data_IF_759308163540
#
_entry.id   IF_759308163540
#
_cell.length_a   1.000
_cell.length_b   1.000
_cell.length_c   1.000
_cell.angle_alpha   90.00
_cell.angle_beta   90.00
_cell.angle_gamma   90.00
#
_symmetry.space_group_name_H-M   'P 1'
#
loop_
_entity.id
_entity.type
_entity.pdbx_description
1 polymer ?
#
# COMPACT_ATOMS: atom_id res chain seq x y z
N UNK A 1 -9.90 11.44 0.56
CA UNK A 1 -10.61 10.53 0.59
C UNK A 1 -11.60 10.31 -0.67
N UNK A 2 -11.74 10.86 -1.47
CA UNK A 2 -12.89 10.95 -2.82
C UNK A 2 -12.87 9.74 -3.61
N UNK A 3 -12.00 10.58 -4.61
CA UNK A 3 -12.06 9.39 -5.95
C UNK A 3 -11.22 8.11 -5.24
N UNK A 4 -10.30 8.19 -4.86
CA UNK A 4 -9.46 6.88 -4.15
C UNK A 4 -9.96 5.81 -2.98
N UNK A 5 -10.88 6.55 -2.24
CA UNK A 5 -11.75 6.37 -1.16
C UNK A 5 -13.38 5.49 -1.92
N UNK A 6 -13.69 5.97 -2.81
CA UNK A 6 -14.77 5.51 -3.85
C UNK A 6 -14.25 4.02 -4.87
N UNK A 7 -13.24 4.29 -5.12
CA UNK A 7 -12.26 3.23 -5.87
C UNK A 7 -12.36 1.84 -4.78
N UNK A 8 -11.95 2.06 -3.37
CA UNK A 8 -11.90 1.15 -2.45
C UNK A 8 -12.96 0.56 -1.99
N UNK A 9 -14.13 1.40 -1.88
CA UNK A 9 -15.67 1.27 -1.97
C UNK A 9 -15.84 -0.06 -2.84
N UNK A 10 -15.94 0.47 -4.51
CA UNK A 10 -16.17 -0.35 -5.18
C UNK A 10 -15.81 -1.64 -5.88
N UNK A 11 -14.26 -1.92 -5.14
CA UNK A 11 -13.26 -2.92 -5.27
C UNK A 11 -14.16 -3.95 -3.81
N UNK A 12 -14.32 -3.59 -2.58
CA UNK A 12 -14.98 -4.45 -1.79
C UNK A 12 -16.30 -4.89 -1.62
N UNK A 13 -16.65 -5.02 -2.71
CA UNK A 13 -18.35 -5.32 -3.60
C UNK A 13 -17.87 -6.90 -4.12
N UNK A 14 -16.82 -7.23 -4.13
CA UNK A 14 -15.99 -8.13 -4.78
C UNK A 14 -15.10 -8.84 -3.90
N UNK A 15 -13.95 -7.85 -3.39
CA UNK A 15 -13.28 -7.93 -2.56
C UNK A 15 -13.26 -8.13 -1.34
N UNK A 16 -12.83 -9.70 -0.36
CA UNK A 16 -12.76 -8.88 0.85
C UNK A 16 -12.26 -8.21 1.35
N UNK A 17 -12.96 -7.43 2.84
CA UNK A 17 -12.50 -6.10 3.52
C UNK A 17 -11.32 -5.86 3.66
N UNK A 18 -10.60 -7.05 4.48
CA UNK A 18 -9.27 -7.00 5.12
C UNK A 18 -8.25 -6.72 3.85
N UNK A 19 -8.75 -7.96 2.65
CA UNK A 19 -8.04 -7.82 1.73
C UNK A 19 -7.33 -6.80 0.93
N UNK A 20 -8.80 -5.77 0.73
CA UNK A 20 -9.27 -4.48 0.00
C UNK A 20 -8.39 -3.78 0.29
N UNK A 21 -8.14 -3.56 1.98
CA UNK A 21 -7.92 -2.54 3.02
C UNK A 21 -6.12 -2.46 3.14
N UNK A 22 -6.19 -3.71 3.11
CA UNK A 22 -4.39 -4.02 3.08
C UNK A 22 -3.37 -3.56 2.07
N UNK A 23 -4.30 -3.85 0.60
CA UNK A 23 -3.99 -3.64 -0.81
C UNK A 23 -3.57 -2.27 -0.73
N UNK A 24 -4.63 -1.32 -0.38
CA UNK A 24 -5.22 -0.27 -0.88
C UNK A 24 -4.20 0.71 0.35
N UNK A 25 -3.90 0.55 1.38
CA UNK A 25 -3.09 0.66 2.00
C UNK A 25 -1.55 0.81 1.97
N UNK A 26 -1.16 -0.41 1.44
CA UNK A 26 0.19 -0.82 1.02
C UNK A 26 0.23 0.14 -0.52
N UNK A 27 -0.13 0.03 -1.45
CA UNK A 27 -0.38 1.19 -2.54
C UNK A 27 -0.07 2.43 -2.10
N UNK A 28 -0.64 3.15 -0.94
CA UNK A 28 -0.15 4.00 -0.49
C UNK A 28 1.28 4.48 0.02
N UNK A 29 0.99 3.03 0.97
CA UNK A 29 2.44 3.87 1.42
C UNK A 29 3.50 3.71 0.56
N UNK A 30 3.42 2.49 -0.28
CA UNK A 30 4.80 2.62 -1.26
C UNK A 30 5.05 3.72 -1.80
N UNK A 31 4.07 3.95 -2.50
CA UNK A 31 3.44 5.11 -3.50
C UNK A 31 4.48 6.48 -3.06
N UNK A 32 3.72 6.70 -1.60
CA UNK A 32 4.19 7.94 -1.06
C UNK A 32 5.81 7.72 -0.45
N UNK A 33 6.14 6.83 -0.44
CA UNK A 33 7.48 6.32 -0.46
C UNK A 33 8.49 6.64 -2.00
N UNK A 34 7.94 6.05 -2.86
CA UNK A 34 8.70 6.31 -3.83
C UNK A 34 8.78 7.48 -4.12
N UNK A 35 7.79 8.45 -4.46
CA UNK A 35 7.14 9.89 -4.73
C UNK A 35 7.90 10.90 -3.84
N UNK A 36 8.37 10.81 -2.39
CA UNK A 36 9.10 11.25 -1.58
C UNK A 36 10.36 11.05 -1.50
N UNK A 37 10.89 9.95 -2.12
CA UNK A 37 12.72 10.13 -3.10
C UNK A 37 12.77 10.64 -4.32
N UNK A 38 11.79 10.26 -5.34
CA UNK A 38 12.18 10.69 -7.02
C UNK A 38 11.89 12.31 -7.21
N UNK A 39 10.86 12.74 -5.89
CA UNK A 39 10.49 14.35 -6.07
C UNK A 39 10.97 15.23 -4.86
N UNK A 40 11.02 14.72 -4.06
CA UNK A 40 11.42 15.48 -2.73
C UNK A 40 12.92 15.37 -2.06
N UNK A 41 13.49 14.19 -2.73
CA UNK A 41 14.48 13.92 -2.54
C UNK A 41 14.84 13.25 -0.61
N UNK A 42 13.52 12.95 -0.35
CA UNK A 42 13.81 12.82 1.13
C UNK A 42 15.03 11.48 1.25
N UNK A 43 15.49 12.03 2.61
CA UNK A 43 17.11 11.29 3.14
C UNK A 43 16.38 9.65 3.46
N UNK A 44 17.33 8.51 2.15
CA UNK A 44 16.41 7.25 2.55
C UNK A 44 17.39 6.60 3.37
N UNK A 45 17.11 5.81 4.65
CA UNK A 45 18.10 4.97 4.94
C UNK A 45 17.47 3.52 4.58
N UNK A 46 18.64 2.64 4.80
CA UNK A 46 18.36 1.30 4.32
C UNK A 46 17.18 0.53 4.70
N UNK A 47 16.75 1.11 6.52
CA UNK A 47 15.21 0.39 6.97
C UNK A 47 14.44 0.91 6.19
N UNK A 48 14.34 1.96 5.80
CA UNK A 48 12.64 2.36 5.28
C UNK A 48 12.31 1.84 4.19
N UNK A 49 13.43 1.16 2.86
CA UNK A 49 13.48 0.09 2.07
C UNK A 49 13.05 -1.07 2.74
N UNK A 50 13.36 -1.21 3.72
CA UNK A 50 13.22 -2.97 4.19
C UNK A 50 11.54 -2.43 5.04
N UNK A 51 11.20 -1.13 5.29
CA UNK A 51 9.68 -1.29 5.64
C UNK A 51 8.91 -1.31 4.98
N UNK A 52 8.89 -0.69 4.14
CA UNK A 52 8.19 -0.49 2.42
C UNK A 52 7.83 -2.30 2.14
N UNK A 53 9.50 -2.53 2.36
CA UNK A 53 9.41 -4.37 1.84
C UNK A 53 8.96 -5.18 2.48
N UNK A 54 8.75 -5.01 3.73
CA UNK A 54 7.83 -5.50 4.50
C UNK A 54 6.19 -5.36 4.79
N UNK A 55 5.76 -4.05 4.23
CA UNK A 55 4.50 -3.98 4.26
C UNK A 55 4.13 -4.43 3.14
N UNK A 56 4.98 -4.50 1.76
CA UNK A 56 4.25 -5.42 0.24
C UNK A 56 4.27 -6.67 0.75
N UNK A 57 5.38 -6.97 1.33
CA UNK A 57 5.27 -8.88 1.81
C UNK A 57 3.79 -9.01 2.57
N UNK A 58 3.31 -8.08 3.60
CA UNK A 58 2.61 -8.76 4.53
C UNK A 58 1.09 -8.09 3.58
N UNK A 59 0.95 -7.09 2.70
CA UNK A 59 -0.35 -7.16 1.89
C UNK A 59 -0.22 -8.46 1.02
N UNK A 60 1.41 -9.05 0.00
CA UNK A 60 0.98 -10.26 -0.44
C UNK A 60 0.37 -11.41 0.14
N UNK A 61 0.74 -11.25 1.58
CA UNK A 61 0.78 -12.87 2.50
C UNK A 61 -0.86 -12.99 2.42
N UNK A 62 -1.72 -11.41 2.79
CA UNK A 62 -3.29 -11.65 3.35
C UNK A 62 -3.76 -12.19 2.21
N UNK A 63 -3.43 -11.55 0.84
CA UNK A 63 -4.18 -11.84 -0.35
C UNK A 63 -4.13 -13.44 -0.81
N UNK A 64 -2.64 -13.94 -0.55
CA UNK A 64 -2.57 -15.46 -0.69
C UNK A 64 -3.44 -15.89 0.55
N UNK A 65 -3.36 -15.74 1.97
CA UNK A 65 -4.21 -16.08 2.96
C UNK A 65 -5.54 -16.67 2.83
N UNK A 66 -6.42 -16.15 1.81
CA UNK A 66 -7.42 -15.59 1.30
C UNK A 66 -7.90 -15.80 0.01
#
# INVERSE_FOLDING_TARGET
>A
MGISGALLWLAQKQIPMGTSYAVWTGIGAAGTFLVGILFYGDATSLARYFGVLLIISGVIVLKLAH
#
